data_IF_709121188433
#
_entry.id   IF_709121188433
#
_cell.length_a   1.000
_cell.length_b   1.000
_cell.length_c   1.000
_cell.angle_alpha   90.00
_cell.angle_beta   90.00
_cell.angle_gamma   90.00
#
_symmetry.space_group_name_H-M   'P 1'
#
loop_
_entity.id
_entity.type
_entity.pdbx_description
1 polymer ?
#
# COMPACT_ATOMS: atom_id res chain seq x y z
N UNK A 1 18.14 15.00 9.58
CA UNK A 1 16.67 14.31 8.86
C UNK A 1 16.91 14.94 7.39
N UNK A 2 16.74 13.80 6.35
CA UNK A 2 16.62 14.10 5.06
C UNK A 2 15.56 15.01 4.52
N UNK A 3 15.72 15.77 3.63
CA UNK A 3 14.98 16.75 2.98
C UNK A 3 13.54 16.66 3.08
N UNK A 4 13.15 14.88 2.98
CA UNK A 4 11.69 14.71 2.65
C UNK A 4 11.14 14.58 3.83
N UNK A 5 11.36 14.72 5.12
CA UNK A 5 10.93 14.67 6.25
C UNK A 5 10.53 15.88 7.19
N UNK A 6 10.92 17.38 6.50
CA UNK A 6 10.52 18.44 6.57
C UNK A 6 9.19 19.00 6.48
N UNK A 7 8.90 17.92 5.74
CA UNK A 7 7.21 18.33 5.98
C UNK A 7 6.35 16.69 6.44
N UNK A 8 5.01 16.73 6.73
CA UNK A 8 4.57 15.25 6.87
C UNK A 8 4.12 14.54 5.32
N UNK A 9 4.78 13.31 5.94
CA UNK A 9 4.57 12.63 4.48
C UNK A 9 4.38 11.11 4.85
N UNK A 10 3.44 10.63 4.28
CA UNK A 10 3.46 9.39 4.22
C UNK A 10 4.07 8.02 3.36
N UNK A 11 4.56 6.92 4.21
CA UNK A 11 4.97 5.97 3.38
C UNK A 11 4.43 4.40 3.36
N UNK A 12 3.65 4.63 2.74
CA UNK A 12 3.09 3.13 2.28
C UNK A 12 3.70 1.66 1.83
N UNK A 13 3.21 0.61 1.82
CA UNK A 13 3.88 -0.45 1.31
C UNK A 13 3.13 -1.07 0.60
N UNK A 14 2.95 -2.32 -0.50
CA UNK A 14 2.19 -2.58 -0.82
C UNK A 14 2.48 -3.81 -1.30
N UNK A 15 1.70 -4.90 -1.86
CA UNK A 15 1.93 -6.02 -2.51
C UNK A 15 0.62 -7.14 -2.60
N UNK A 16 1.03 -7.64 -3.65
CA UNK A 16 -0.49 -8.85 -3.74
C UNK A 16 0.30 -10.46 -3.87
N UNK A 17 -0.17 -11.00 -2.70
CA UNK A 17 0.27 -12.38 -2.44
C UNK A 17 -0.97 -13.42 -3.42
N UNK A 18 -0.07 -14.10 -4.29
CA UNK A 18 -0.91 -15.24 -5.33
C UNK A 18 -0.81 -16.72 -4.65
N UNK A 19 -2.15 -17.62 -5.23
CA UNK A 19 -1.62 -18.73 -4.74
C UNK A 19 -0.52 -19.48 -5.29
N UNK A 20 -0.69 -20.49 -4.96
CA UNK A 20 0.49 -21.66 -5.22
C UNK A 20 0.38 -22.17 -6.48
N UNK A 21 1.38 -22.44 -7.56
CA UNK A 21 1.02 -22.96 -9.08
C UNK A 21 0.43 -23.92 -9.14
N UNK A 22 -0.60 -24.46 -9.96
CA UNK A 22 -1.08 -25.40 -10.01
C UNK A 22 -2.67 -24.85 -8.86
N UNK A 23 -3.05 -24.00 -8.65
CA UNK A 23 -4.03 -23.49 -7.95
C UNK A 23 -4.96 -22.72 -8.60
N UNK A 24 -5.96 -22.68 -9.34
CA UNK A 24 -6.74 -22.03 -10.07
C UNK A 24 -8.22 -21.47 -9.23
N UNK A 25 -8.44 -21.26 -8.46
CA UNK A 25 -9.28 -21.35 -8.04
C UNK A 25 -9.54 -20.14 -6.55
N UNK A 26 -8.03 -20.34 -5.88
CA UNK A 26 -8.01 -19.39 -4.71
C UNK A 26 -7.77 -17.72 -5.08
N UNK A 27 -8.04 -16.77 -4.49
CA UNK A 27 -8.39 -15.73 -4.63
C UNK A 27 -7.16 -15.31 -4.55
N UNK A 28 -6.25 -13.69 -5.08
CA UNK A 28 -5.18 -13.01 -5.07
C UNK A 28 -5.28 -12.15 -3.29
N UNK A 29 -3.98 -12.02 -2.68
CA UNK A 29 -4.70 -10.87 -1.57
C UNK A 29 -3.88 -10.43 -1.37
N UNK A 30 -4.16 -8.69 -1.49
CA UNK A 30 -3.76 -7.35 -1.34
C UNK A 30 -3.59 -6.84 -0.03
N UNK A 31 -2.56 -6.19 0.27
CA UNK A 31 -1.85 -5.79 1.54
C UNK A 31 -1.72 -4.27 1.37
N UNK A 32 -1.78 -3.48 1.72
CA UNK A 32 -1.20 -2.25 1.71
C UNK A 32 -1.03 -1.77 3.65
N UNK A 33 -0.01 -1.47 3.75
CA UNK A 33 0.67 -0.48 5.04
C UNK A 33 0.49 0.80 4.43
N UNK A 34 0.81 1.60 6.19
CA UNK A 34 0.84 2.86 5.93
C UNK A 34 1.51 3.44 7.08
N UNK A 35 2.91 4.36 7.34
CA UNK A 35 3.40 4.68 8.64
C UNK A 35 2.59 6.04 9.20
N UNK A 36 2.62 5.65 10.73
CA UNK A 36 1.67 6.51 11.43
C UNK A 36 2.10 7.30 12.48
N UNK A 37 3.36 7.65 12.35
CA UNK A 37 4.28 8.37 12.79
C UNK A 37 5.41 8.89 11.49
N UNK A 38 5.99 10.67 12.52
CA UNK A 38 7.35 11.24 11.53
C UNK A 38 8.18 10.83 11.69
N UNK A 39 8.70 9.40 12.75
CA UNK A 39 10.00 8.38 12.68
C UNK A 39 9.61 7.55 11.38
N UNK A 40 8.92 7.56 10.76
CA UNK A 40 8.33 6.46 9.94
C UNK A 40 8.18 4.87 10.84
N UNK A 41 8.25 4.75 12.29
CA UNK A 41 8.07 3.09 13.06
C UNK A 41 7.35 2.67 13.28
N UNK A 42 5.72 3.14 13.53
CA UNK A 42 4.63 2.31 13.58
C UNK A 42 3.65 2.23 11.67
N UNK A 43 3.13 1.30 12.02
CA UNK A 43 2.46 1.46 10.82
C UNK A 43 1.16 0.60 11.28
N UNK A 44 0.11 1.01 10.59
CA UNK A 44 -1.59 0.31 9.99
C UNK A 44 -1.08 -0.48 8.88
N UNK A 45 -2.06 -1.28 9.06
CA UNK A 45 -2.58 -2.52 7.51
C UNK A 45 -3.72 -2.46 7.55
N UNK A 46 -4.15 -2.39 5.81
CA UNK A 46 -5.28 -2.96 5.09
C UNK A 46 -4.98 -4.13 4.26
N UNK A 47 -6.17 -5.00 4.51
CA UNK A 47 -6.02 -5.96 3.46
C UNK A 47 -7.32 -6.41 2.63
N UNK A 48 -7.19 -7.05 1.47
CA UNK A 48 -8.59 -7.33 0.53
C UNK A 48 -8.11 -8.68 -0.07
N UNK A 49 -9.27 -9.45 -0.53
CA UNK A 49 -9.48 -10.44 -1.05
C UNK A 49 -9.54 -9.77 -2.36
N UNK A 50 -8.76 -10.27 -3.53
CA UNK A 50 -9.22 -10.02 -4.75
C UNK A 50 -9.52 -11.33 -5.86
N UNK A 51 -9.39 -10.92 -7.32
CA UNK A 51 -9.47 -11.72 -7.95
C UNK A 51 -8.00 -12.61 -8.29
N UNK A 52 -8.45 -14.06 -8.80
CA UNK A 52 -7.29 -15.08 -8.65
C UNK A 52 -6.23 -14.59 -10.26
N UNK A 53 -5.08 -14.31 -9.78
CA UNK A 53 -3.46 -14.28 -10.05
C UNK A 53 -4.09 -12.45 -10.92
N UNK A 54 -5.16 -11.40 -9.84
CA UNK A 54 -4.99 -9.98 -10.58
C UNK A 54 -4.03 -9.64 -9.90
N UNK A 55 -2.94 -8.85 -10.54
CA UNK A 55 -1.78 -8.10 -9.66
C UNK A 55 -1.89 -6.81 -9.48
N UNK A 56 -3.47 -5.97 -10.28
CA UNK A 56 -3.59 -4.44 -10.19
C UNK A 56 -4.28 -4.37 -8.30
N UNK A 57 -4.17 -3.90 -7.62
CA UNK A 57 -4.89 -4.19 -6.32
C UNK A 57 -6.48 -3.35 -6.82
N UNK A 58 -7.55 -4.18 -6.73
CA UNK A 58 -8.49 -3.68 -6.96
C UNK A 58 -9.32 -2.35 -6.29
N UNK A 59 -9.10 -2.29 -5.07
CA UNK A 59 -9.68 -1.64 -3.80
C UNK A 59 -8.58 -0.94 -3.48
N UNK A 60 -7.30 -0.20 -4.25
CA UNK A 60 -6.53 0.48 -3.72
C UNK A 60 -7.02 1.71 -3.21
N UNK A 61 -7.79 2.51 -3.94
CA UNK A 61 -8.48 3.78 -3.53
C UNK A 61 -8.65 3.63 -2.10
N UNK A 62 -9.69 2.65 -1.62
CA UNK A 62 -10.45 2.53 -0.39
C UNK A 62 -9.42 2.32 0.97
N UNK A 63 -8.46 1.57 0.39
CA UNK A 63 -7.58 1.20 1.19
C UNK A 63 -6.59 2.42 1.94
N UNK A 64 -5.66 2.92 1.01
CA UNK A 64 -5.15 4.29 0.92
C UNK A 64 -5.89 5.22 1.77
N UNK A 65 -7.53 5.36 1.51
CA UNK A 65 -8.04 6.50 2.33
C UNK A 65 -8.25 5.77 3.87
N UNK A 66 -8.21 4.66 4.17
CA UNK A 66 -8.36 4.37 5.38
C UNK A 66 -7.33 4.70 6.08
N UNK A 67 -5.73 4.54 5.37
CA UNK A 67 -4.24 4.70 5.97
C UNK A 67 -4.29 6.04 5.78
N UNK A 68 -4.88 7.63 5.16
CA UNK A 68 -4.37 8.72 5.42
C UNK A 68 -5.19 9.21 6.26
N UNK A 69 -7.01 8.48 6.37
CA UNK A 69 -7.43 8.78 7.77
C UNK A 69 -7.03 8.73 9.14
N UNK A 70 -6.52 7.19 9.03
CA UNK A 70 -5.62 6.82 10.47
C UNK A 70 -4.37 7.43 10.63
N UNK A 71 -3.29 8.08 9.61
CA UNK A 71 -2.42 8.95 9.94
C UNK A 71 -2.59 10.25 10.67
N UNK A 72 -3.75 10.78 9.60
CA UNK A 72 -4.25 12.30 10.41
C UNK A 72 -5.07 11.87 11.54
N UNK A 73 -5.37 11.15 12.25
CA UNK A 73 -5.92 10.31 13.87
C UNK A 73 -4.48 10.75 14.21
N UNK A 74 -3.73 9.82 13.97
CA UNK A 74 -2.07 9.29 14.86
C UNK A 74 -1.21 10.20 15.07
N UNK A 75 -1.68 11.24 13.72
CA UNK A 75 -0.40 12.36 13.47
C UNK A 75 -1.06 14.30 14.00
N UNK A 76 -1.68 14.44 13.15
CA UNK A 76 -2.84 15.68 13.16
C UNK A 76 -2.23 16.09 12.29
N UNK A 77 -1.27 15.35 11.13
CA UNK A 77 -1.03 16.06 9.73
C UNK A 77 -1.75 15.60 8.72
N UNK A 78 -2.23 15.97 7.58
CA UNK A 78 -2.62 15.84 6.49
C UNK A 78 -1.01 15.81 5.72
N UNK A 79 -0.43 14.39 5.04
CA UNK A 79 0.52 14.56 4.37
C UNK A 79 0.60 15.27 2.96
N UNK A 80 2.14 15.99 2.54
CA UNK A 80 2.15 16.87 1.79
C UNK A 80 2.51 16.09 0.79
N UNK A 81 3.21 14.80 0.96
CA UNK A 81 4.02 14.02 -0.12
C UNK A 81 3.60 12.41 0.46
N UNK A 82 3.07 11.35 -0.77
CA UNK A 82 2.93 10.36 -0.22
C UNK A 82 3.93 9.48 -1.18
N UNK A 83 4.66 8.76 -0.12
CA UNK A 83 5.79 7.70 -0.83
C UNK A 83 4.85 6.30 -0.95
N UNK A 84 5.12 5.40 -2.30
CA UNK A 84 4.70 4.55 -2.19
C UNK A 84 5.21 3.42 -2.53
N UNK A 85 5.72 2.03 -2.07
CA UNK A 85 6.80 1.36 -2.27
C UNK A 85 5.84 0.11 -2.98
N UNK A 86 5.77 -0.12 -4.35
CA UNK A 86 5.00 -1.45 -4.77
C UNK A 86 6.10 -2.61 -4.69
N UNK A 87 5.64 -3.62 -4.14
CA UNK A 87 6.63 -5.15 -4.55
C UNK A 87 6.04 -5.82 -5.75
N UNK A 88 6.47 -7.34 -5.94
CA UNK A 88 6.06 -7.98 -6.67
C UNK A 88 5.67 -8.00 -8.25
N UNK A 89 6.15 -6.67 -8.67
CA UNK A 89 5.44 -5.94 -10.01
C UNK A 89 6.88 -6.39 -11.18
N UNK A 90 6.41 -7.45 -12.49
CA UNK A 90 7.21 -7.21 -13.18
C UNK A 90 7.44 -6.36 -14.03
N UNK A 91 8.74 -5.93 -14.96
CA UNK A 91 8.42 -5.16 -15.43
C UNK A 91 7.37 -4.96 -16.27
N UNK A 92 7.09 -6.30 -17.46
CA UNK A 92 5.99 -6.37 -18.38
C UNK A 92 4.80 -6.10 -17.78
N UNK A 93 4.23 -6.03 -16.33
CA UNK A 93 3.13 -5.07 -15.69
C UNK A 93 3.14 -3.51 -15.55
N UNK A 94 4.45 -3.34 -15.85
CA UNK A 94 4.55 -1.58 -15.41
C UNK A 94 3.66 -1.00 -15.82
N UNK A 95 3.40 -0.85 -17.00
CA UNK A 95 2.15 0.25 -17.87
C UNK A 95 0.92 -0.36 -17.30
N UNK A 96 0.62 -1.24 -16.77
CA UNK A 96 -0.91 -1.72 -16.04
C UNK A 96 -1.02 -1.53 -14.81
N UNK A 97 -0.07 -1.10 -14.32
CA UNK A 97 0.27 -0.82 -12.59
C UNK A 97 0.12 0.59 -12.55
N UNK A 98 0.88 1.49 -13.25
CA UNK A 98 0.96 2.98 -13.17
C UNK A 98 0.45 3.77 -13.51
#
# INVERSE_FOLDING_TARGET
RPPVFQQPVIFLGADVTHPPAGDGKKPSIAAVVGSMDAHPNRYCATVRVQQHRQEIIQDLAAMVRELLIQFYKSTRFKPTRIIFYRDGVSEGQFQQVI
#
